data_IF_514543133208
#
_entry.id   IF_514543133208
#
_cell.length_a   1.000
_cell.length_b   1.000
_cell.length_c   1.000
_cell.angle_alpha   90.00
_cell.angle_beta   90.00
_cell.angle_gamma   90.00
#
_symmetry.space_group_name_H-M   'P 1'
#
loop_
_entity.id
_entity.type
_entity.pdbx_description
1 polymer ?
#
# COMPACT_ATOMS: atom_id res chain seq x y z
N UNK A 1 17.49 -18.87 11.45
CA UNK A 1 16.34 -20.03 10.94
C UNK A 1 15.74 -19.88 9.82
N UNK A 2 15.19 -20.06 8.76
CA UNK A 2 13.45 -19.67 8.40
C UNK A 2 12.69 -20.43 9.54
N UNK A 3 11.55 -19.62 9.67
CA UNK A 3 10.46 -20.48 10.38
C UNK A 3 9.95 -21.63 9.47
N UNK A 4 9.92 -22.51 10.72
CA UNK A 4 9.53 -24.08 10.29
C UNK A 4 7.48 -23.41 9.93
N UNK A 5 6.67 -24.45 9.38
CA UNK A 5 5.77 -24.74 8.91
C UNK A 5 4.87 -24.57 9.83
N UNK A 6 5.39 -25.24 11.46
CA UNK A 6 4.45 -25.35 12.52
C UNK A 6 4.44 -23.64 13.11
N UNK A 7 5.98 -22.97 12.94
CA UNK A 7 5.56 -22.15 13.57
C UNK A 7 5.16 -20.83 12.38
N UNK A 8 4.80 -21.05 11.42
CA UNK A 8 4.46 -20.76 10.96
C UNK A 8 2.70 -20.64 10.41
N UNK A 9 2.49 -21.34 11.14
CA UNK A 9 0.64 -21.86 11.30
C UNK A 9 0.30 -20.70 12.73
N UNK A 10 1.32 -20.87 13.46
CA UNK A 10 0.78 -20.68 15.03
C UNK A 10 0.73 -18.81 14.61
N UNK A 11 2.25 -18.47 14.06
CA UNK A 11 2.06 -16.89 13.73
C UNK A 11 1.08 -16.49 12.76
N UNK A 12 0.74 -16.87 12.07
CA UNK A 12 -0.34 -16.18 10.89
C UNK A 12 -1.51 -16.52 11.28
N UNK A 13 -1.86 -17.45 12.49
CA UNK A 13 -3.04 -17.90 12.81
C UNK A 13 -3.82 -18.58 12.08
N UNK A 14 -3.53 -19.66 11.11
CA UNK A 14 -4.02 -20.57 10.14
C UNK A 14 -4.43 -21.91 10.77
N UNK A 15 -5.09 -22.81 10.28
CA UNK A 15 -4.92 -24.27 10.62
C UNK A 15 -3.55 -25.10 10.20
N UNK A 16 -3.30 -24.90 9.31
CA UNK A 16 -2.02 -25.58 9.02
C UNK A 16 -0.67 -24.89 7.81
N UNK A 17 -0.23 -25.32 8.09
CA UNK A 17 1.12 -24.39 6.81
C UNK A 17 1.96 -25.55 6.10
N UNK A 18 2.29 -25.42 5.11
CA UNK A 18 3.17 -26.52 4.26
C UNK A 18 4.14 -25.58 3.42
N UNK A 19 5.38 -26.20 2.65
CA UNK A 19 6.30 -25.58 2.50
C UNK A 19 5.34 -25.05 0.72
N UNK A 20 5.92 -24.98 -0.23
CA UNK A 20 5.42 -24.18 -1.69
C UNK A 20 5.56 -25.35 -2.42
N UNK A 21 6.67 -26.27 -2.58
CA UNK A 21 6.96 -27.34 -3.19
C UNK A 21 5.97 -28.42 -3.01
N UNK A 22 5.28 -28.29 -1.72
CA UNK A 22 4.19 -29.39 -1.57
C UNK A 22 3.07 -29.35 -1.94
N UNK A 23 2.59 -28.29 -2.34
CA UNK A 23 1.64 -28.18 -3.04
C UNK A 23 0.67 -28.23 -3.98
N UNK A 24 0.91 -29.23 -4.94
CA UNK A 24 0.89 -30.50 -5.41
C UNK A 24 0.23 -31.14 -5.17
N UNK A 25 1.08 -31.78 -4.54
CA UNK A 25 0.91 -33.30 -3.35
C UNK A 25 -0.02 -32.59 -2.20
N UNK A 26 -0.34 -31.45 -1.63
CA UNK A 26 -1.76 -31.37 -1.07
C UNK A 26 -2.77 -31.11 -1.70
N UNK A 27 -3.06 -30.49 -2.93
CA UNK A 27 -3.87 -30.47 -3.56
C UNK A 27 -4.40 -31.75 -4.25
N UNK A 28 -3.88 -32.46 -4.67
CA UNK A 28 -4.13 -34.25 -4.85
C UNK A 28 -4.32 -34.68 -3.42
N UNK A 29 -4.03 -35.02 -2.37
CA UNK A 29 -4.27 -35.52 -1.12
C UNK A 29 -5.96 -34.86 -0.50
N UNK A 30 -5.82 -33.60 -0.81
CA UNK A 30 -7.31 -33.20 -1.10
C UNK A 30 -8.25 -33.43 -1.61
N UNK A 31 -7.79 -34.03 -2.88
CA UNK A 31 -9.38 -33.82 -3.59
C UNK A 31 -9.78 -32.85 -4.30
N UNK A 32 -8.57 -31.92 -4.72
CA UNK A 32 -9.14 -30.64 -5.10
C UNK A 32 -9.51 -30.65 -6.07
N UNK A 33 -10.93 -30.13 -6.40
CA UNK A 33 -11.90 -30.29 -7.91
C UNK A 33 -11.92 -29.47 -8.54
N UNK A 34 -11.32 -27.81 -8.49
CA UNK A 34 -11.51 -26.80 -8.85
C UNK A 34 -10.58 -25.63 -7.95
N UNK A 35 -9.30 -25.15 -8.72
CA UNK A 35 -8.80 -23.90 -7.77
C UNK A 35 -9.25 -22.75 -8.78
N UNK A 36 -9.72 -21.79 -7.47
CA UNK A 36 -9.86 -20.57 -7.88
C UNK A 36 -9.13 -19.63 -8.12
N UNK A 37 -8.15 -19.26 -8.80
CA UNK A 37 -7.34 -17.82 -9.18
C UNK A 37 -7.98 -16.67 -9.49
N UNK A 38 -6.94 -15.59 -8.97
CA UNK A 38 -7.39 -14.18 -9.50
C UNK A 38 -6.62 -13.39 -10.57
N UNK A 39 -7.53 -13.62 -11.11
CA UNK A 39 -7.63 -12.68 -12.75
C UNK A 39 -8.59 -11.41 -13.27
N UNK A 40 -8.23 -10.26 -12.92
CA UNK A 40 -9.74 -8.88 -13.95
C UNK A 40 -9.10 -7.98 -13.60
N UNK A 41 -9.69 -7.03 -14.20
CA UNK A 41 -8.93 -5.68 -14.55
C UNK A 41 -9.28 -4.61 -13.44
N UNK A 42 -8.26 -4.04 -12.70
CA UNK A 42 -8.14 -2.57 -12.21
C UNK A 42 -8.99 -1.70 -13.11
N UNK A 43 -9.93 -1.20 -12.87
CA UNK A 43 -10.13 -0.38 -12.95
C UNK A 43 -9.95 1.56 -13.43
N UNK A 44 -8.60 1.42 -12.21
CA UNK A 44 -8.05 2.78 -12.47
C UNK A 44 -6.85 2.52 -13.20
N UNK A 45 -6.18 1.87 -12.96
CA UNK A 45 -4.62 1.05 -13.88
C UNK A 45 -5.34 0.61 -15.22
N UNK A 46 -6.13 0.16 -15.43
CA UNK A 46 -6.88 -0.72 -16.50
C UNK A 46 -5.54 -1.96 -16.67
N UNK A 47 -5.12 -2.10 -16.20
CA UNK A 47 -4.04 -3.46 -15.32
C UNK A 47 -4.91 -4.72 -15.22
N UNK A 48 -4.42 -5.81 -15.50
CA UNK A 48 -4.90 -6.88 -14.87
C UNK A 48 -3.80 -7.59 -13.47
N UNK A 49 -4.53 -8.07 -12.65
CA UNK A 49 -4.29 -9.15 -11.69
C UNK A 49 -3.22 -9.76 -11.83
N UNK A 50 -2.09 -10.38 -11.43
CA UNK A 50 -1.28 -11.15 -11.42
C UNK A 50 -1.91 -12.49 -11.08
N UNK A 51 -2.17 -13.18 -12.06
CA UNK A 51 -2.84 -15.13 -11.75
C UNK A 51 -1.59 -16.18 -10.88
N UNK A 52 -2.10 -16.28 -9.94
CA UNK A 52 -1.34 -17.49 -9.51
C UNK A 52 -1.02 -18.92 -10.14
N UNK A 53 0.11 -18.84 -10.38
CA UNK A 53 0.76 -19.93 -11.18
C UNK A 53 1.53 -21.14 -10.50
N UNK A 54 1.51 -22.12 -10.39
CA UNK A 54 2.97 -23.13 -9.50
C UNK A 54 3.08 -24.16 -10.63
N UNK A 55 4.11 -25.15 -10.73
CA UNK A 55 4.14 -26.48 -11.08
C UNK A 55 3.01 -27.01 -10.61
N UNK A 56 2.65 -27.83 -11.85
CA UNK A 56 1.58 -29.02 -11.23
C UNK A 56 0.03 -28.09 -11.16
N UNK A 57 -0.06 -27.03 -11.49
CA UNK A 57 -1.29 -26.71 -11.27
C UNK A 57 -2.64 -26.98 -12.47
N UNK A 58 -1.87 -26.57 -13.68
CA UNK A 58 -2.33 -27.39 -14.75
C UNK A 58 -2.82 -29.20 -14.54
N UNK A 59 -2.50 -29.55 -13.63
CA UNK A 59 -3.47 -31.25 -13.23
C UNK A 59 -4.50 -30.71 -12.78
N UNK A 60 -5.44 -29.97 -12.38
CA UNK A 60 -6.21 -29.47 -11.72
C UNK A 60 -7.25 -28.30 -12.86
N UNK A 61 -8.48 -28.33 -12.21
CA UNK A 61 -9.42 -27.60 -13.07
C UNK A 61 -9.36 -26.15 -12.36
N UNK A 62 -8.92 -25.09 -13.29
CA UNK A 62 -8.63 -23.66 -12.70
C UNK A 62 -10.15 -22.96 -13.62
N UNK A 63 -10.45 -22.03 -12.70
CA UNK A 63 -11.00 -20.84 -12.86
C UNK A 63 -10.70 -19.35 -12.63
N UNK A 64 -10.36 -18.56 -13.24
CA UNK A 64 -9.68 -17.43 -13.36
C UNK A 64 -11.08 -16.55 -13.14
N UNK A 65 -12.18 -16.50 -13.48
CA UNK A 65 -13.48 -15.50 -13.48
C UNK A 65 -14.13 -15.24 -11.96
N UNK A 66 -13.96 -15.86 -11.56
CA UNK A 66 -15.81 -15.97 -10.52
C UNK A 66 -14.62 -15.08 -9.36
N UNK A 67 -13.68 -15.66 -8.64
CA UNK A 67 -12.81 -15.18 -7.66
C UNK A 67 -12.76 -13.48 -7.81
N UNK A 68 -12.45 -12.83 -8.77
CA UNK A 68 -12.07 -11.61 -8.78
C UNK A 68 -13.29 -10.80 -8.29
N UNK A 69 -14.32 -10.63 -9.43
CA UNK A 69 -15.75 -9.90 -8.58
C UNK A 69 -15.64 -10.40 -7.19
N UNK A 70 -15.96 -11.47 -7.06
CA UNK A 70 -16.46 -12.17 -5.26
C UNK A 70 -15.70 -11.38 -4.50
N UNK A 71 -14.19 -11.41 -4.56
CA UNK A 71 -13.06 -10.84 -3.46
C UNK A 71 -13.09 -9.54 -3.49
N UNK A 72 -13.50 -8.74 -4.48
CA UNK A 72 -13.33 -7.16 -4.86
C UNK A 72 -14.93 -6.58 -4.03
N UNK A 73 -15.86 -7.19 -4.38
CA UNK A 73 -16.70 -7.18 -3.60
C UNK A 73 -16.74 -7.31 -1.75
N UNK A 74 -16.42 -8.56 -1.08
CA UNK A 74 -15.51 -8.31 0.04
C UNK A 74 -14.97 -7.60 0.46
N UNK A 75 -14.07 -6.66 -0.15
CA UNK A 75 -13.02 -5.92 0.10
C UNK A 75 -13.48 -4.15 0.31
N UNK A 76 -14.93 -4.01 -0.91
CA UNK A 76 -15.66 -2.49 -0.81
C UNK A 76 -16.02 -2.69 0.39
N UNK A 77 -16.55 -3.49 1.82
CA UNK A 77 -17.42 -3.33 2.79
C UNK A 77 -15.66 -3.99 4.02
N UNK A 78 -15.98 -2.82 5.00
CA UNK A 78 -14.61 -3.24 5.95
C UNK A 78 -15.13 -3.63 6.92
N UNK A 79 -14.56 -5.14 8.02
CA UNK A 79 -14.94 -5.36 9.07
C UNK A 79 -14.39 -3.79 9.48
N UNK A 80 -14.87 -4.47 11.28
CA UNK A 80 -14.67 -3.84 12.17
C UNK A 80 -13.43 -3.82 12.72
N UNK A 81 -12.28 -4.91 12.41
CA UNK A 81 -10.66 -4.80 12.80
C UNK A 81 -9.92 -4.37 11.39
N UNK A 82 -10.28 -4.29 10.11
CA UNK A 82 -10.34 -3.55 9.47
C UNK A 82 -10.50 -2.02 9.54
N UNK A 83 -11.75 -1.19 9.91
CA UNK A 83 -12.26 -0.25 10.19
C UNK A 83 -10.59 0.39 11.76
N UNK A 84 -10.46 -0.67 12.65
CA UNK A 84 -10.01 0.16 13.43
C UNK A 84 -8.01 0.18 12.93
N UNK A 85 -7.92 -0.32 12.09
CA UNK A 85 -6.63 -0.46 11.41
C UNK A 85 -6.55 1.28 10.41
N UNK A 86 -7.65 1.23 9.63
CA UNK A 86 -8.14 2.39 8.99
C UNK A 86 -8.24 3.95 9.53
N UNK A 87 -8.28 3.75 11.20
CA UNK A 87 -8.74 4.61 12.44
C UNK A 87 -7.41 5.12 12.61
N UNK A 88 -6.81 3.85 13.07
CA UNK A 88 -5.21 4.27 13.80
C UNK A 88 -4.40 5.25 12.79
N UNK A 89 -4.27 4.70 11.07
CA UNK A 89 -3.84 5.24 10.25
C UNK A 89 -4.24 6.21 9.57
N UNK A 90 -5.13 7.43 9.74
CA UNK A 90 -6.00 8.31 9.70
C UNK A 90 -5.70 9.23 11.35
N UNK A 91 -5.56 8.40 12.45
CA UNK A 91 -5.11 9.14 13.67
C UNK A 91 -3.89 9.40 13.28
N UNK A 92 -2.56 8.90 13.08
CA UNK A 92 -1.24 9.25 12.57
C UNK A 92 -1.12 9.95 11.88
N UNK A 93 -1.59 9.79 10.40
CA UNK A 93 -1.73 11.05 9.92
C UNK A 93 -1.83 12.77 9.43
N UNK A 94 -3.33 12.24 10.83
CA UNK A 94 -3.96 13.64 10.74
C UNK A 94 -2.63 14.26 12.45
N UNK A 95 -1.86 13.44 12.87
CA UNK A 95 -0.91 13.86 13.96
C UNK A 95 0.14 14.36 12.91
N UNK A 96 0.69 13.70 11.70
CA UNK A 96 1.54 14.37 10.88
C UNK A 96 1.70 15.09 10.17
N UNK A 97 -0.04 15.63 9.90
CA UNK A 97 -0.34 16.78 9.09
C UNK A 97 -0.11 18.07 10.44
N UNK A 98 -0.76 18.25 11.51
CA UNK A 98 -0.60 18.70 12.55
C UNK A 98 0.52 19.13 13.08
N UNK A 99 1.53 18.25 12.87
CA UNK A 99 2.89 18.57 13.04
C UNK A 99 3.63 18.92 12.05
N UNK A 100 3.76 18.90 10.76
CA UNK A 100 4.47 19.87 9.36
C UNK A 100 3.76 21.42 9.60
N UNK A 101 2.30 21.67 9.78
CA UNK A 101 1.68 23.01 9.62
C UNK A 101 2.61 23.50 11.10
N UNK A 102 2.94 23.20 12.33
CA UNK A 102 3.43 23.97 12.73
C UNK A 102 5.34 24.26 12.73
N UNK A 103 5.84 23.41 11.99
CA UNK A 103 7.22 23.59 11.34
C UNK A 103 7.46 24.13 10.08
N UNK A 104 6.44 24.24 9.38
CA UNK A 104 6.57 24.77 7.94
C UNK A 104 6.47 26.75 8.54
N UNK A 105 7.48 26.75 7.25
CA UNK A 105 8.11 28.58 7.15
C UNK A 105 8.20 28.66 6.31
N UNK A 106 7.72 30.23 5.80
CA UNK A 106 8.18 31.06 4.36
C UNK A 106 10.18 30.52 3.75
N UNK A 107 9.98 30.24 2.65
CA UNK A 107 11.70 30.31 2.37
C UNK A 107 12.15 28.20 2.07
N UNK A 108 11.02 27.57 3.28
CA UNK A 108 11.46 26.50 3.20
C UNK A 108 11.26 25.79 1.64
N UNK A 109 11.89 24.73 1.21
CA UNK A 109 11.68 23.94 0.03
C UNK A 109 10.92 22.64 0.52
N UNK A 110 9.57 22.31 -0.57
CA UNK A 110 8.40 21.68 -0.58
C UNK A 110 9.30 20.33 0.08
N UNK A 111 10.61 19.72 -0.16
CA UNK A 111 10.67 18.85 0.02
C UNK A 111 11.00 18.51 1.31
N UNK A 112 11.43 19.73 2.08
CA UNK A 112 11.82 20.01 3.38
C UNK A 112 10.62 19.51 4.11
N UNK A 113 9.78 19.97 3.98
CA UNK A 113 8.49 19.84 4.17
C UNK A 113 7.86 18.53 4.41
N UNK A 114 7.56 18.09 3.25
CA UNK A 114 7.97 16.23 2.56
C UNK A 114 8.81 15.85 3.90
N UNK A 115 10.01 16.07 3.80
CA UNK A 115 10.78 14.55 5.21
C UNK A 115 10.55 15.02 6.00
N UNK A 116 9.53 15.58 7.18
CA UNK A 116 9.24 15.83 8.34
C UNK A 116 8.03 14.74 8.31
N UNK A 117 7.45 14.26 7.13
CA UNK A 117 5.69 13.20 7.16
C UNK A 117 7.06 11.83 7.49
N UNK A 118 7.46 11.28 6.58
CA UNK A 118 8.32 9.77 6.85
C UNK A 118 8.66 9.96 8.40
N UNK A 119 9.58 10.72 8.86
CA UNK A 119 10.06 11.42 10.16
C UNK A 119 8.82 10.67 11.04
N UNK A 120 7.98 11.53 11.33
CA UNK A 120 6.87 11.36 12.27
C UNK A 120 6.00 10.20 12.19
N UNK A 121 5.89 9.57 11.31
CA UNK A 121 4.61 8.86 10.90
C UNK A 121 5.32 7.22 10.99
N UNK A 122 6.98 7.08 10.64
CA UNK A 122 7.24 5.76 11.27
C UNK A 122 7.61 6.17 12.50
N UNK A 123 8.77 6.73 13.34
CA UNK A 123 9.03 7.27 14.07
C UNK A 123 8.06 6.98 15.59
N UNK A 124 6.63 7.51 15.37
CA UNK A 124 5.23 7.66 16.06
C UNK A 124 4.61 6.58 15.73
N UNK A 125 4.35 5.93 14.51
CA UNK A 125 3.34 5.42 13.92
C UNK A 125 3.46 3.82 13.72
N UNK A 126 5.05 3.58 13.29
CA UNK A 126 5.39 2.46 12.85
C UNK A 126 4.89 2.13 11.53
N UNK A 127 4.65 2.94 10.79
CA UNK A 127 4.42 3.07 9.30
C UNK A 127 5.58 3.21 8.53
N UNK A 128 5.85 2.14 8.03
CA UNK A 128 7.48 1.83 7.19
C UNK A 128 7.24 2.60 5.98
N UNK A 129 5.86 1.88 5.36
CA UNK A 129 5.36 2.79 3.71
C UNK A 129 4.48 3.61 4.11
N UNK A 130 4.50 4.40 2.78
CA UNK A 130 3.61 5.53 2.47
C UNK A 130 2.69 4.59 1.45
N UNK A 131 1.45 5.77 1.73
CA UNK A 131 0.18 5.01 0.80
C UNK A 131 0.61 5.39 -0.83
N UNK A 132 1.04 6.22 -1.12
CA UNK A 132 1.91 7.19 -2.44
C UNK A 132 2.51 8.03 -1.91
N UNK A 133 3.78 8.67 -3.19
CA UNK A 133 4.23 9.63 -3.40
C UNK A 133 3.53 10.85 -2.67
N UNK A 134 4.61 11.75 -1.66
CA UNK A 134 4.08 13.07 -1.25
C UNK A 134 3.49 14.05 -1.70
N UNK A 135 2.58 14.64 -1.84
CA UNK A 135 2.21 15.95 -2.67
C UNK A 135 2.20 17.20 -1.61
N UNK A 136 3.81 17.17 -1.93
CA UNK A 136 3.80 18.79 -1.39
C UNK A 136 4.34 20.12 -1.92
N UNK A 137 2.99 20.61 -2.11
CA UNK A 137 2.98 21.40 -3.65
C UNK A 137 2.10 22.62 -2.32
N UNK A 138 3.09 24.28 -3.28
CA UNK A 138 3.38 25.53 -2.50
C UNK A 138 2.94 26.10 -4.19
N UNK A 139 1.85 27.17 -3.92
CA UNK A 139 1.37 28.07 -4.78
C UNK A 139 0.91 27.28 -5.85
N UNK A 140 1.31 27.68 -7.69
CA UNK A 140 0.71 27.28 -8.61
C UNK A 140 1.22 25.35 -8.73
N UNK A 141 2.16 25.18 -8.20
CA UNK A 141 1.92 23.35 -7.53
C UNK A 141 0.72 22.97 -7.09
N UNK A 142 0.03 23.90 -6.15
CA UNK A 142 -1.25 23.41 -6.14
C UNK A 142 -2.51 23.01 -6.65
N UNK A 143 -2.04 23.74 -8.28
CA UNK A 143 -2.50 23.49 -9.05
C UNK A 143 -2.71 21.97 -9.94
N UNK A 144 -1.45 21.50 -9.34
CA UNK A 144 -1.24 20.28 -10.29
C UNK A 144 -1.64 18.95 -9.18
N UNK A 145 -2.30 18.13 -9.51
CA UNK A 145 -2.91 17.23 -9.04
C UNK A 145 -2.09 16.10 -8.39
N UNK A 146 -1.05 15.50 -8.96
CA UNK A 146 -0.34 14.26 -8.86
C UNK A 146 1.39 14.91 -8.86
N UNK A 147 1.15 16.51 -8.16
CA UNK A 147 2.72 17.06 -7.99
C UNK A 147 3.62 15.85 -7.04
N UNK A 148 5.42 16.08 -7.26
CA UNK A 148 5.89 15.47 -6.03
C UNK A 148 6.29 14.33 -6.79
N UNK A 149 5.90 13.77 -8.15
CA UNK A 149 6.96 13.13 -8.95
C UNK A 149 8.11 12.75 -8.93
N UNK A 150 8.70 12.31 -9.62
CA UNK A 150 10.10 12.54 -10.28
C UNK A 150 10.30 13.41 -10.71
N UNK A 151 9.44 13.64 -12.00
CA UNK A 151 9.56 14.79 -12.91
C UNK A 151 8.63 16.57 -12.77
N UNK A 152 8.85 16.44 -11.53
CA UNK A 152 8.44 17.25 -10.18
C UNK A 152 8.47 17.19 -8.28
N UNK A 153 9.69 16.98 -8.07
CA UNK A 153 10.24 15.78 -7.20
C UNK A 153 10.08 17.14 -5.69
N UNK A 154 8.73 17.91 -5.67
CA UNK A 154 8.39 18.83 -4.63
C UNK A 154 10.13 19.54 -4.30
N UNK A 155 10.45 20.23 -5.56
CA UNK A 155 11.48 21.14 -5.11
C UNK A 155 11.72 22.66 -5.16
N UNK A 156 9.88 23.05 -5.22
CA UNK A 156 10.14 24.21 -5.09
C UNK A 156 10.21 25.03 -3.68
N UNK A 157 10.74 26.35 -3.61
CA UNK A 157 10.79 26.73 -2.06
C UNK A 157 9.19 27.66 -1.75
N UNK A 158 8.95 27.31 -0.97
CA UNK A 158 7.42 27.98 -0.19
C UNK A 158 8.03 29.31 -0.48
N UNK A 159 6.63 30.67 -0.08
CA UNK A 159 6.92 32.40 -0.60
C UNK A 159 8.40 32.75 0.25
N UNK A 160 9.47 33.22 0.06
CA UNK A 160 9.92 34.04 0.92
C UNK A 160 9.67 35.49 1.19
N UNK A 161 9.78 35.93 2.47
CA UNK A 161 9.23 37.59 2.93
C UNK A 161 10.05 38.48 1.83
N UNK A 162 11.04 38.09 0.81
CA UNK A 162 11.48 38.88 0.19
C UNK A 162 10.89 39.44 -0.95
N UNK A 163 11.08 40.55 -1.04
CA UNK A 163 10.80 41.05 -2.30
C UNK A 163 11.39 40.52 -3.83
N UNK A 164 10.35 40.31 -4.49
CA UNK A 164 10.82 39.89 -5.97
C UNK A 164 11.77 40.31 -6.27
N UNK A 165 12.35 41.81 -6.42
CA UNK A 165 13.51 42.80 -7.07
C UNK A 165 15.14 42.23 -6.10
N UNK A 166 14.98 40.78 -5.73
CA UNK A 166 16.61 41.07 -5.10
C UNK A 166 16.93 39.06 -5.82
N UNK A 167 16.87 38.80 -6.96
CA UNK A 167 17.28 37.74 -7.71
C UNK A 167 17.93 38.17 -8.87
#
# INVERSE_FOLDING_TARGET
MPDTPEAMSIKYAVEKAYYFEEMTERFQQWETTLSLTLRGTNTNSGRYTLEASSPGIEKFLVNNTILHPVIVECRLYKTHEELDVLRYSNRISSAVHRHLMRYIRPGMHEFEAESIFPHYYYFHGGMLHVAYTCIGASRHNCATLHYGHADSPNERISHSNLPENMA
#
